data_IF_364472626904
#
_entry.id   IF_364472626904
#
_cell.length_a   1.000
_cell.length_b   1.000
_cell.length_c   1.000
_cell.angle_alpha   90.00
_cell.angle_beta   90.00
_cell.angle_gamma   90.00
#
_symmetry.space_group_name_H-M   'P 1'
#
loop_
_entity.id
_entity.type
_entity.pdbx_description
1 polymer ?
#
# COMPACT_ATOMS: atom_id res chain seq x y z
N UNK A 1 22.92 -10.57 1.29
CA UNK A 1 22.72 -11.11 2.07
C UNK A 1 22.77 -13.10 1.52
N UNK A 2 22.53 -13.67 2.54
CA UNK A 2 22.55 -15.06 2.28
C UNK A 2 20.51 -15.48 2.37
N UNK A 3 20.06 -16.70 1.45
CA UNK A 3 19.42 -17.38 2.28
C UNK A 3 19.63 -18.37 3.19
N UNK A 4 19.36 -18.00 4.42
CA UNK A 4 19.51 -19.10 5.58
C UNK A 4 18.37 -20.72 5.70
N UNK A 5 18.55 -21.41 5.90
CA UNK A 5 17.67 -22.87 5.92
C UNK A 5 16.70 -22.25 7.11
N UNK A 6 15.00 -23.10 6.80
CA UNK A 6 14.18 -22.68 7.78
C UNK A 6 14.51 -22.60 9.20
N UNK A 7 15.81 -23.61 9.79
CA UNK A 7 16.42 -23.49 11.24
C UNK A 7 17.37 -22.43 11.19
N UNK A 8 17.21 -21.35 10.62
CA UNK A 8 18.24 -19.72 10.56
C UNK A 8 19.62 -20.01 10.22
N UNK A 9 20.45 -21.41 10.01
CA UNK A 9 21.43 -21.87 9.50
C UNK A 9 21.91 -21.85 7.66
N UNK A 10 23.08 -21.30 7.26
CA UNK A 10 23.63 -21.77 6.42
C UNK A 10 22.92 -23.09 5.75
N UNK A 11 22.54 -23.04 4.59
CA UNK A 11 21.97 -24.46 4.09
C UNK A 11 23.00 -25.23 3.75
N UNK A 12 23.11 -26.43 3.91
CA UNK A 12 24.24 -27.71 3.25
C UNK A 12 23.24 -28.71 3.62
N UNK A 13 24.18 -29.71 2.72
CA UNK A 13 23.48 -30.88 2.18
C UNK A 13 23.79 -31.93 3.16
N UNK A 14 24.77 -31.68 4.03
CA UNK A 14 24.92 -32.69 5.23
C UNK A 14 24.20 -31.94 6.20
N UNK A 15 23.58 -31.14 6.10
CA UNK A 15 22.41 -30.56 7.13
C UNK A 15 21.11 -30.99 7.04
N UNK A 16 20.95 -31.36 5.52
CA UNK A 16 19.24 -31.99 5.26
C UNK A 16 18.80 -30.80 5.43
N UNK A 17 18.83 -29.41 5.12
CA UNK A 17 18.02 -28.10 5.38
C UNK A 17 18.25 -27.03 4.23
N UNK A 18 18.63 -27.93 2.95
CA UNK A 18 18.67 -27.21 1.77
C UNK A 18 17.69 -27.19 1.18
N UNK A 19 16.76 -25.94 0.78
CA UNK A 19 15.44 -25.57 -0.29
C UNK A 19 16.23 -25.67 -1.20
N UNK A 20 15.52 -27.33 -2.54
CA UNK A 20 15.76 -26.92 -3.99
C UNK A 20 14.73 -26.07 -4.61
N UNK A 21 15.20 -25.02 -5.22
CA UNK A 21 14.16 -24.07 -6.22
C UNK A 21 13.02 -24.87 -6.81
N UNK A 22 13.50 -25.96 -7.77
CA UNK A 22 12.76 -26.44 -8.41
C UNK A 22 11.62 -26.88 -7.76
N UNK A 23 11.69 -27.86 -6.79
CA UNK A 23 10.69 -28.44 -5.68
C UNK A 23 9.36 -27.40 -5.66
N UNK A 24 10.34 -25.61 -4.98
CA UNK A 24 9.22 -24.69 -5.24
C UNK A 24 8.41 -24.59 -6.17
N UNK A 25 9.04 -24.45 -7.15
CA UNK A 25 8.64 -23.63 -8.27
C UNK A 25 7.86 -24.46 -8.80
N UNK A 26 7.59 -26.09 -9.33
CA UNK A 26 6.46 -27.20 -9.18
C UNK A 26 5.03 -26.98 -7.99
N UNK A 27 5.54 -25.96 -7.13
CA UNK A 27 4.61 -26.60 -6.35
C UNK A 27 3.83 -25.47 -6.02
N UNK A 28 4.52 -23.72 -5.86
CA UNK A 28 3.70 -22.56 -6.22
C UNK A 28 4.11 -21.66 -7.39
N UNK A 29 4.49 -22.27 -8.73
CA UNK A 29 5.37 -21.65 -9.41
C UNK A 29 6.60 -20.49 -9.25
N UNK A 30 7.03 -19.89 -10.87
CA UNK A 30 7.92 -19.32 -10.50
C UNK A 30 8.38 -17.90 -10.14
N UNK A 31 6.64 -17.70 -10.91
CA UNK A 31 7.01 -16.08 -9.95
C UNK A 31 6.21 -15.84 -8.34
N UNK A 32 5.94 -17.08 -8.16
CA UNK A 32 5.38 -17.10 -6.40
C UNK A 32 6.59 -16.49 -5.67
N UNK A 33 7.69 -17.68 -6.17
CA UNK A 33 9.34 -18.14 -5.86
C UNK A 33 9.96 -16.64 -6.03
N UNK A 34 9.97 -15.66 -7.22
CA UNK A 34 10.53 -14.16 -7.40
C UNK A 34 10.23 -13.29 -6.51
N UNK A 35 8.65 -13.25 -6.65
CA UNK A 35 7.98 -12.27 -5.55
C UNK A 35 8.68 -12.83 -3.73
N UNK A 36 8.72 -13.79 -4.01
CA UNK A 36 8.90 -13.98 -2.52
C UNK A 36 10.60 -13.76 -2.13
N UNK A 37 11.45 -14.44 -3.04
CA UNK A 37 12.14 -13.89 -2.48
C UNK A 37 13.05 -12.35 -2.31
N UNK A 38 12.27 -11.48 -3.36
CA UNK A 38 12.62 -10.42 -3.31
C UNK A 38 11.68 -9.35 -2.58
N UNK A 39 10.91 -10.26 -1.63
CA UNK A 39 9.72 -9.63 -0.59
C UNK A 39 10.60 -9.79 0.63
N UNK A 40 11.52 -11.00 1.08
CA UNK A 40 12.01 -11.81 2.10
C UNK A 40 12.47 -10.60 3.13
N UNK A 41 13.20 -9.19 2.49
CA UNK A 41 14.05 -8.24 3.20
C UNK A 41 14.89 -7.25 2.20
N UNK A 42 15.58 -7.16 3.10
CA UNK A 42 16.95 -6.10 2.40
C UNK A 42 18.11 -6.97 2.28
N UNK A 43 18.71 -7.04 0.99
CA UNK A 43 19.49 -8.01 0.33
C UNK A 43 20.93 -7.65 0.74
N UNK A 44 20.90 -7.16 1.70
CA UNK A 44 22.78 -6.95 2.73
C UNK A 44 22.13 -7.59 3.72
N UNK A 45 21.02 -8.05 4.13
CA UNK A 45 20.62 -9.23 5.28
C UNK A 45 20.46 -10.22 4.88
N UNK A 46 21.43 -11.39 6.32
CA UNK A 46 20.67 -13.25 5.61
C UNK A 46 18.64 -12.91 6.48
N UNK A 47 18.28 -13.68 5.68
CA UNK A 47 17.00 -14.12 5.73
C UNK A 47 16.93 -15.78 6.04
N UNK A 48 16.34 -15.84 7.01
CA UNK A 48 15.82 -17.74 7.28
C UNK A 48 14.19 -17.86 6.09
N UNK A 49 14.33 -19.12 5.44
CA UNK A 49 13.44 -19.49 4.92
C UNK A 49 12.02 -19.79 5.30
N UNK A 50 11.14 -19.48 4.75
CA UNK A 50 9.71 -19.44 6.07
C UNK A 50 8.50 -19.82 4.69
N UNK A 51 7.99 -20.75 4.58
CA UNK A 51 6.88 -21.22 4.41
C UNK A 51 5.43 -20.02 4.32
N UNK A 52 5.32 -19.84 5.46
CA UNK A 52 4.43 -19.41 5.24
C UNK A 52 4.06 -17.96 5.02
N UNK A 53 5.60 -16.96 4.75
CA UNK A 53 5.27 -15.88 4.03
C UNK A 53 5.40 -16.23 2.85
N UNK A 54 5.64 -17.62 1.92
CA UNK A 54 5.50 -18.15 0.65
C UNK A 54 4.04 -18.16 0.18
N UNK A 55 3.12 -18.39 1.02
CA UNK A 55 2.12 -18.79 0.59
C UNK A 55 1.17 -17.28 0.83
N UNK A 56 1.90 -16.27 1.58
CA UNK A 56 1.45 -14.99 1.11
C UNK A 56 1.25 -14.03 0.01
N UNK A 57 3.06 -14.49 -0.15
CA UNK A 57 3.02 -14.25 -1.82
C UNK A 57 2.21 -14.89 -3.10
N UNK A 58 1.84 -16.18 -2.48
CA UNK A 58 1.34 -16.85 -3.38
C UNK A 58 -0.78 -15.97 -3.48
N UNK A 59 -1.31 -16.21 -2.00
CA UNK A 59 -2.32 -15.07 -2.05
C UNK A 59 -2.09 -13.66 -2.69
N UNK A 60 -1.07 -12.85 -2.51
CA UNK A 60 -0.82 -11.75 -3.41
C UNK A 60 -1.16 -11.88 -5.06
N UNK A 61 -0.03 -12.80 -5.20
CA UNK A 61 -0.54 -12.97 -6.79
C UNK A 61 -2.04 -13.93 -7.15
N UNK A 62 -2.51 -14.69 -6.35
CA UNK A 62 -3.26 -14.67 -6.98
C UNK A 62 -5.19 -13.67 -6.57
N UNK A 63 -4.91 -12.52 -5.63
CA UNK A 63 -5.20 -11.78 -5.90
C UNK A 63 -5.05 -10.71 -6.55
N UNK A 64 -4.04 -10.21 -7.19
CA UNK A 64 -3.78 -9.79 -8.68
C UNK A 64 -4.69 -10.55 -10.07
N UNK A 65 -4.35 -11.53 -10.02
CA UNK A 65 -5.78 -12.23 -11.07
C UNK A 65 -6.80 -12.45 -10.58
N UNK A 66 -7.37 -12.07 -9.45
CA UNK A 66 -8.52 -12.31 -9.11
C UNK A 66 -9.34 -10.54 -9.69
N UNK A 67 -8.68 -10.01 -9.45
CA UNK A 67 -8.94 -8.59 -9.90
C UNK A 67 -9.64 -8.16 -11.65
N UNK A 68 -9.74 -8.80 -11.96
CA UNK A 68 -10.02 -9.20 -13.18
C UNK A 68 -11.62 -9.85 -13.09
N UNK A 69 -11.96 -10.00 -12.41
CA UNK A 69 -13.26 -10.27 -11.56
C UNK A 69 -13.98 -8.92 -11.26
N UNK A 70 -13.53 -7.91 -11.28
CA UNK A 70 -13.72 -6.51 -11.08
C UNK A 70 -13.63 -5.40 -12.06
N UNK A 71 -13.22 -6.00 -13.37
CA UNK A 71 -12.95 -4.74 -14.33
C UNK A 71 -14.12 -4.41 -14.96
N UNK A 72 -13.52 -3.39 -15.18
CA UNK A 72 -14.91 -2.15 -15.88
C UNK A 72 -13.77 -1.59 -16.87
N UNK A 73 -14.59 -1.09 -17.96
CA UNK A 73 -13.91 -0.26 -19.04
C UNK A 73 -13.50 1.16 -18.69
N UNK A 74 -11.93 1.60 -19.08
CA UNK A 74 -11.84 2.86 -18.54
C UNK A 74 -10.41 2.96 -19.27
N UNK A 75 -9.96 4.29 -19.96
CA UNK A 75 -9.06 4.40 -20.58
C UNK A 75 -7.83 5.48 -19.66
N UNK A 76 -8.57 6.00 -18.46
CA UNK A 76 -8.28 7.00 -17.69
C UNK A 76 -7.98 6.52 -16.02
N UNK A 77 -7.50 6.94 -14.78
CA UNK A 77 -7.26 6.45 -14.03
C UNK A 77 -9.10 7.19 -13.00
N UNK A 78 -9.64 6.40 -12.63
CA UNK A 78 -10.81 7.03 -12.25
C UNK A 78 -10.50 8.07 -10.93
N UNK A 79 -11.26 8.56 -10.45
CA UNK A 79 -11.23 9.85 -9.13
C UNK A 79 -10.63 9.01 -8.10
N UNK A 80 -11.45 8.12 -7.73
CA UNK A 80 -11.39 7.14 -6.36
C UNK A 80 -9.95 6.37 -6.55
N UNK A 81 -9.19 6.17 -7.48
CA UNK A 81 -7.64 5.53 -7.30
C UNK A 81 -6.72 6.20 -8.24
N UNK A 82 -7.00 7.39 -9.19
CA UNK A 82 -6.05 8.54 -9.63
C UNK A 82 -4.84 8.65 -8.51
N UNK A 83 -5.15 9.24 -6.96
CA UNK A 83 -4.12 9.90 -6.39
C UNK A 83 -3.30 8.58 -5.66
N UNK A 84 -3.87 7.12 -5.77
CA UNK A 84 -3.29 6.17 -4.84
C UNK A 84 -2.67 5.53 -6.25
N UNK A 85 -3.12 5.34 -7.17
CA UNK A 85 -2.06 5.04 -8.85
C UNK A 85 -0.90 5.90 -8.53
N UNK A 86 -1.03 7.24 -8.71
CA UNK A 86 0.58 8.17 -9.03
C UNK A 86 1.13 7.83 -7.92
N UNK A 87 1.19 7.30 -6.35
CA UNK A 87 1.91 7.11 -5.51
C UNK A 87 2.18 5.78 -5.00
N UNK A 88 2.01 4.68 -6.02
CA UNK A 88 2.25 3.83 -6.25
C UNK A 88 3.58 3.80 -7.15
N UNK A 89 3.17 4.17 -8.22
CA UNK A 89 3.62 4.33 -9.66
C UNK A 89 5.38 4.99 -9.08
N UNK A 90 5.25 6.10 -8.64
CA UNK A 90 6.45 6.68 -7.68
C UNK A 90 7.13 5.89 -6.96
N UNK A 91 6.49 5.33 -6.27
CA UNK A 91 7.15 4.73 -4.74
C UNK A 91 7.78 3.30 -5.57
N UNK A 92 6.90 3.00 -6.23
CA UNK A 92 7.89 1.55 -7.01
C UNK A 92 8.91 1.82 -7.71
N UNK A 93 8.92 2.68 -8.51
CA UNK A 93 9.89 3.42 -9.33
C UNK A 93 11.30 3.82 -8.94
N UNK A 94 10.98 4.99 -7.57
CA UNK A 94 11.82 4.99 -7.11
C UNK A 94 12.53 3.86 -6.06
N UNK A 95 12.04 2.55 -5.43
CA UNK A 95 12.25 1.59 -4.57
C UNK A 95 12.71 0.33 -5.78
N UNK A 96 12.50 0.70 -7.23
CA UNK A 96 13.14 -0.44 -7.87
C UNK A 96 14.73 0.56 -8.06
N UNK A 97 14.87 1.98 -8.59
CA UNK A 97 15.96 2.13 -8.36
C UNK A 97 16.98 2.13 -7.24
N UNK A 98 16.55 1.95 -6.30
CA UNK A 98 17.03 2.26 -5.10
C UNK A 98 17.34 0.36 -4.49
N UNK A 99 17.18 -0.45 -5.04
CA UNK A 99 16.96 -2.17 -5.07
C UNK A 99 15.94 -2.60 -3.46
N UNK A 100 15.36 -1.54 -3.40
CA UNK A 100 14.37 -1.78 -2.20
C UNK A 100 13.13 -2.71 -2.86
N UNK A 101 13.23 -3.39 -3.26
CA UNK A 101 11.91 -4.17 -3.68
C UNK A 101 10.89 -4.55 -2.84
N UNK A 102 11.46 -4.85 -1.63
CA UNK A 102 10.36 -5.32 -0.34
C UNK A 102 9.59 -4.29 -0.54
N UNK A 103 9.83 -3.08 -0.43
CA UNK A 103 9.21 -1.92 0.06
C UNK A 103 7.92 -1.51 -1.12
N UNK A 104 8.82 -1.80 -3.01
CA UNK A 104 7.82 -2.21 -4.13
C UNK A 104 6.61 -3.08 -4.00
N UNK A 105 7.12 -4.31 -3.41
CA UNK A 105 5.85 -5.37 -3.64
C UNK A 105 4.83 -4.64 -2.13
N UNK A 106 4.99 -4.21 -1.44
CA UNK A 106 4.15 -3.59 -0.14
C UNK A 106 3.66 -2.47 -0.75
N UNK A 107 4.19 -1.90 -1.49
CA UNK A 107 2.92 -0.61 -1.80
C UNK A 107 1.74 -0.98 -2.61
N UNK A 108 2.41 -2.27 -3.62
CA UNK A 108 1.80 -2.43 -5.03
C UNK A 108 0.46 -3.59 -3.71
N UNK A 109 0.75 -4.29 -2.83
CA UNK A 109 0.32 -4.91 -1.88
C UNK A 109 -1.02 -4.11 -1.26
N UNK A 110 -0.08 -2.68 -0.54
CA UNK A 110 -1.60 -1.71 -0.31
C UNK A 110 -2.41 -1.47 -1.21
N UNK A 111 -1.54 -1.10 -2.78
CA UNK A 111 -2.86 -0.28 -3.85
C UNK A 111 -4.24 -1.70 -3.98
N UNK A 112 -3.43 -3.19 -4.46
CA UNK A 112 -4.56 -3.85 -4.05
C UNK A 112 -5.34 -4.01 -3.10
N UNK A 113 -4.85 -3.73 -1.66
CA UNK A 113 -6.16 -3.25 -0.70
C UNK A 113 -7.30 -2.37 -0.57
N UNK A 114 -7.23 -1.50 -1.52
CA UNK A 114 -7.26 -0.11 -1.65
C UNK A 114 -8.40 -0.35 -2.90
N UNK A 115 -7.62 -0.90 -4.19
CA UNK A 115 -9.05 -1.27 -5.14
C UNK A 115 -10.07 -2.31 -4.83
N UNK A 116 -9.36 -3.51 -4.22
CA UNK A 116 -10.56 -4.52 -2.95
C UNK A 116 -11.62 -3.67 -2.58
N UNK A 117 -11.12 -2.66 -2.06
CA UNK A 117 -12.25 -1.90 -0.90
C UNK A 117 -13.22 -1.01 -1.67
N UNK A 118 -12.19 -0.91 -3.13
CA UNK A 118 -13.11 0.25 -4.31
C UNK A 118 -13.72 -0.86 -5.24
N UNK A 119 -14.15 -1.81 -4.86
CA UNK A 119 -15.13 -3.02 -5.19
C UNK A 119 -15.07 -2.60 -6.85
N UNK A 120 -13.83 -1.57 -7.64
CA UNK A 120 -13.71 -1.78 -9.43
C UNK A 120 -12.41 -1.63 -9.37
N UNK A 121 -12.25 -1.87 -10.49
CA UNK A 121 -10.48 -1.66 -11.28
C UNK A 121 -10.74 -1.10 -12.53
N UNK A 122 -10.40 -0.11 -13.33
CA UNK A 122 -10.49 -0.10 -14.60
C UNK A 122 -9.56 -0.37 -15.64
N UNK A 123 -9.41 -0.65 -17.15
CA UNK A 123 -8.50 -1.11 -18.58
C UNK A 123 -6.88 -0.34 -17.84
N UNK A 124 -7.03 0.68 -17.70
CA UNK A 124 -5.85 2.07 -17.50
C UNK A 124 -4.99 1.75 -16.49
N UNK A 125 -5.78 1.60 -15.01
CA UNK A 125 -5.00 0.82 -13.50
C UNK A 125 -4.85 -0.07 -13.69
N UNK A 126 -5.77 -1.35 -14.61
CA UNK A 126 -5.14 -2.67 -14.70
C UNK A 126 -3.88 -3.21 -15.22
N UNK A 127 -3.52 -2.03 -16.21
CA UNK A 127 -2.77 -2.11 -16.87
C UNK A 127 -1.71 -1.66 -16.37
N UNK A 128 -1.74 -0.60 -15.68
CA UNK A 128 -0.12 0.14 -15.08
C UNK A 128 -0.27 -0.92 -13.45
N UNK A 129 -0.79 -1.65 -13.34
CA UNK A 129 -0.43 -2.24 -11.97
C UNK A 129 0.50 -3.58 -12.58
N UNK A 130 -0.13 -4.25 -13.78
CA UNK A 130 0.26 -5.26 -14.58
C UNK A 130 1.95 -4.77 -14.77
N UNK A 131 2.06 -3.64 -15.36
CA UNK A 131 3.34 -3.44 -15.47
C UNK A 131 4.03 -3.21 -14.11
N UNK A 132 3.59 -2.38 -13.32
CA UNK A 132 4.45 -2.63 -12.02
C UNK A 132 4.84 -3.55 -11.35
N UNK A 133 4.32 -4.91 -11.69
CA UNK A 133 4.72 -6.09 -11.08
C UNK A 133 5.73 -6.69 -12.36
N UNK A 134 5.30 -6.60 -13.40
CA UNK A 134 6.27 -7.49 -14.32
C UNK A 134 7.89 -7.47 -14.14
N UNK A 135 8.29 -6.47 -13.59
CA UNK A 135 9.97 -6.82 -12.98
C UNK A 135 9.79 -8.32 -11.97
N UNK A 136 8.94 -8.04 -11.13
CA UNK A 136 8.45 -8.88 -10.00
C UNK A 136 8.04 -10.55 -10.44
N UNK A 137 6.89 -10.37 -11.57
CA UNK A 137 6.55 -12.02 -11.60
C UNK A 137 5.48 -11.97 -13.34
N UNK A 138 7.05 -12.23 -14.07
CA UNK A 138 6.70 -11.69 -15.08
C UNK A 138 5.92 -12.72 -16.01
N UNK A 139 5.63 -13.86 -15.48
CA UNK A 139 4.93 -15.00 -16.30
C UNK A 139 3.30 -14.52 -16.13
N UNK A 140 3.02 -14.04 -15.02
CA UNK A 140 1.15 -14.01 -14.50
C UNK A 140 1.36 -12.19 -15.49
N UNK A 141 2.34 -11.58 -15.93
CA UNK A 141 2.11 -9.96 -16.81
C UNK A 141 2.68 -10.56 -17.78
N UNK A 142 2.96 -11.68 -18.46
CA UNK A 142 3.71 -11.97 -19.82
C UNK A 142 3.28 -10.54 -20.96
N UNK A 143 1.62 -10.35 -20.68
CA UNK A 143 1.70 -9.29 -21.81
C UNK A 143 2.11 -8.16 -21.84
N UNK A 144 2.92 -7.61 -20.29
CA UNK A 144 3.45 -6.55 -19.96
C UNK A 144 5.20 -6.86 -20.50
N UNK A 145 5.31 -7.78 -20.92
CA UNK A 145 6.92 -7.75 -20.77
C UNK A 145 7.59 -6.55 -22.11
N UNK A 146 7.00 -6.04 -23.07
CA UNK A 146 7.41 -5.10 -23.63
C UNK A 146 6.48 -3.54 -23.93
N UNK A 147 6.02 -3.29 -22.66
CA UNK A 147 5.11 -2.22 -22.36
C UNK A 147 6.12 -0.96 -21.78
N UNK A 148 6.12 0.58 -22.23
CA UNK A 148 6.54 0.95 -21.82
C UNK A 148 6.54 1.21 -19.95
N UNK A 149 6.99 2.06 -19.54
CA UNK A 149 7.32 2.05 -17.56
C UNK A 149 6.11 3.04 -17.95
N UNK A 150 5.63 3.02 -16.77
CA UNK A 150 4.63 4.02 -16.70
C UNK A 150 4.69 4.72 -15.84
N UNK A 151 4.17 6.20 -16.11
CA UNK A 151 4.79 7.43 -15.41
C UNK A 151 3.68 7.82 -14.18
N UNK A 152 4.42 9.21 -13.73
CA UNK A 152 2.98 9.94 -12.46
C UNK A 152 3.47 11.07 -12.49
N UNK A 153 2.19 12.01 -11.94
CA UNK A 153 2.52 12.97 -11.35
C UNK A 153 2.44 13.81 -10.29
N UNK A 154 3.55 14.27 -9.97
CA UNK A 154 3.90 14.33 -8.60
C UNK A 154 2.47 15.16 -7.83
N UNK A 155 1.92 15.92 -8.60
CA UNK A 155 0.84 16.93 -8.22
C UNK A 155 -0.26 16.15 -7.26
N UNK A 156 -0.52 14.98 -8.13
CA UNK A 156 -1.48 13.94 -8.24
C UNK A 156 -1.24 13.10 -6.88
N UNK A 157 0.25 12.84 -6.63
CA UNK A 157 0.45 12.68 -5.11
C UNK A 157 0.24 12.82 -4.09
N UNK A 158 -0.52 14.11 -3.98
CA UNK A 158 -0.90 14.53 -2.74
C UNK A 158 -2.45 14.32 -2.35
N UNK A 159 -2.57 13.70 -0.87
CA UNK A 159 -4.09 13.58 -0.24
C UNK A 159 -4.43 14.66 -0.49
N UNK A 160 -6.11 14.61 -1.26
CA UNK A 160 -7.06 15.48 -1.52
C UNK A 160 -7.34 15.92 -0.04
N UNK A 161 -7.46 14.90 0.98
CA UNK A 161 -7.95 15.10 2.55
C UNK A 161 -7.10 14.30 3.37
N UNK A 162 -7.15 14.93 4.33
CA UNK A 162 -6.51 14.11 5.37
C UNK A 162 -7.69 14.11 6.53
N UNK A 163 -7.23 12.52 7.51
CA UNK A 163 -8.13 12.53 8.77
C UNK A 163 -7.33 12.86 9.66
N UNK A 164 -8.32 13.85 10.58
CA UNK A 164 -7.77 14.45 11.77
C UNK A 164 -8.40 14.12 12.96
N UNK A 165 -7.96 13.97 14.07
CA UNK A 165 -8.49 13.85 15.44
C UNK A 165 -9.45 15.19 16.14
N UNK A 166 -10.66 14.97 16.34
CA UNK A 166 -11.47 16.00 17.11
C UNK A 166 -11.58 15.87 18.56
N UNK A 167 -10.62 16.59 19.61
CA UNK A 167 -10.80 16.25 21.06
C UNK A 167 -11.28 17.33 21.44
N UNK A 168 -12.45 16.71 22.40
CA UNK A 168 -12.68 18.00 23.75
C UNK A 168 -12.73 17.60 25.15
N UNK A 169 -11.55 19.12 25.24
CA UNK A 169 -10.65 19.13 26.90
C UNK A 169 -9.82 17.95 26.86
N UNK A 170 -8.62 17.37 25.53
CA UNK A 170 -7.73 16.75 25.39
C UNK A 170 -8.37 15.04 25.48
N UNK A 171 -9.98 15.03 25.25
CA UNK A 171 -10.44 13.45 24.79
C UNK A 171 -10.60 13.30 23.81
N UNK A 172 -10.73 12.45 22.85
CA UNK A 172 -10.90 12.06 21.35
C UNK A 172 -12.59 12.40 21.22
N UNK A 173 -13.27 12.86 20.50
CA UNK A 173 -14.61 12.88 20.36
C UNK A 173 -15.06 12.41 18.91
N UNK A 174 -14.53 12.71 18.05
CA UNK A 174 -14.30 12.25 16.54
C UNK A 174 -13.35 11.79 15.97
N UNK A 175 -13.02 11.43 14.71
CA UNK A 175 -12.14 11.27 13.60
C UNK A 175 -12.80 12.03 12.00
N UNK A 176 -12.33 13.19 11.62
CA UNK A 176 -12.71 13.45 10.47
C UNK A 176 -12.12 13.68 9.07
N UNK A 177 -12.46 13.45 7.59
CA UNK A 177 -11.69 13.96 6.88
C UNK A 177 -11.73 15.49 6.47
N UNK A 178 -10.52 16.10 6.25
CA UNK A 178 -10.43 17.38 6.13
C UNK A 178 -9.90 17.55 4.84
N UNK A 179 -10.23 18.92 3.91
CA UNK A 179 -9.20 18.73 2.90
C UNK A 179 -7.78 19.41 3.56
N UNK A 180 -6.85 18.71 2.68
CA UNK A 180 -5.67 19.02 2.93
C UNK A 180 -5.28 20.44 2.99
N UNK A 181 -5.59 21.05 2.22
CA UNK A 181 -5.83 22.42 1.93
C UNK A 181 -6.31 23.98 2.95
N UNK A 182 -7.34 22.79 3.81
CA UNK A 182 -8.10 23.71 4.61
C UNK A 182 -7.58 24.63 5.46
N UNK A 183 -8.01 25.52 5.39
CA UNK A 183 -7.54 27.01 6.66
C UNK A 183 -7.84 26.13 8.40
N UNK A 184 -7.46 26.79 8.97
CA UNK A 184 -7.07 26.95 10.40
C UNK A 184 -9.06 27.08 10.80
N UNK A 185 -10.24 28.23 10.31
CA UNK A 185 -10.99 28.73 10.33
C UNK A 185 -11.85 27.62 9.91
N UNK A 186 -11.51 27.32 8.61
CA UNK A 186 -12.22 25.91 7.65
C UNK A 186 -12.02 24.51 8.83
N UNK A 187 -10.88 24.59 9.19
CA UNK A 187 -10.38 23.20 10.34
C UNK A 187 -11.68 23.27 11.43
N UNK A 188 -11.67 24.52 12.14
CA UNK A 188 -12.35 24.60 13.12
C UNK A 188 -14.37 24.60 13.41
N UNK A 189 -14.22 25.19 11.98
CA UNK A 189 -15.67 24.91 11.62
C UNK A 189 -16.71 23.59 11.33
N UNK A 190 -15.43 22.45 10.61
CA UNK A 190 -15.82 21.41 10.43
C UNK A 190 -15.72 20.17 11.68
N UNK A 191 -14.87 21.03 12.38
CA UNK A 191 -14.85 20.07 13.59
C UNK A 191 -15.51 20.22 15.09
N UNK A 192 -16.08 21.63 14.93
CA UNK A 192 -17.17 22.26 15.45
C UNK A 192 -18.44 21.46 15.32
N UNK A 193 -18.58 20.88 14.24
CA UNK A 193 -19.88 20.38 13.20
C UNK A 193 -19.91 18.76 13.83
N UNK A 194 -18.57 18.21 13.89
CA UNK A 194 -18.64 16.72 13.91
C UNK A 194 -19.10 16.66 15.55
N UNK A 195 -18.37 17.64 16.34
CA UNK A 195 -18.67 17.23 18.11
C UNK A 195 -20.12 18.18 18.53
N UNK A 196 -20.91 18.41 17.35
CA UNK A 196 -21.87 19.30 18.02
C UNK A 196 -22.57 19.42 19.59
N UNK A 197 -23.09 17.84 19.03
CA UNK A 197 -23.98 17.54 20.79
C UNK A 197 -22.95 17.19 21.88
N UNK A 198 -21.67 17.34 21.79
CA UNK A 198 -20.60 17.24 22.76
C UNK A 198 -20.79 18.70 23.14
N UNK A 199 -20.79 20.03 22.79
CA UNK A 199 -20.49 21.07 22.83
C UNK A 199 -22.07 21.58 23.24
N UNK A 200 -23.04 21.25 23.44
CA UNK A 200 -24.70 21.63 23.94
C UNK A 200 -24.65 21.99 25.27
N UNK A 201 -24.90 23.53 25.40
CA UNK A 201 -24.68 24.21 26.71
C UNK A 201 -23.54 24.27 27.53
N UNK A 202 -22.05 24.54 26.59
CA UNK A 202 -20.50 24.57 27.06
C UNK A 202 -20.13 25.88 26.12
N UNK A 203 -19.22 26.29 26.97
CA UNK A 203 -19.16 27.67 26.73
C UNK A 203 -17.46 27.38 26.30
N UNK A 204 -17.41 27.46 24.76
CA UNK A 204 -15.66 27.58 24.82
C UNK A 204 -15.14 28.68 24.86
N UNK A 205 -14.05 27.99 25.24
CA UNK A 205 -13.00 28.57 26.08
C UNK A 205 -11.42 28.89 25.51
N UNK A 206 -11.14 27.91 24.86
CA UNK A 206 -9.73 27.95 23.62
C UNK A 206 -9.77 27.13 22.47
N UNK A 207 -9.57 27.04 21.75
CA UNK A 207 -9.37 26.41 20.53
C UNK A 207 -7.73 26.73 19.90
N UNK A 208 -7.18 25.25 19.43
CA UNK A 208 -6.14 24.43 19.45
C UNK A 208 -6.45 23.62 18.22
N UNK A 209 -5.76 24.40 16.68
CA UNK A 209 -5.41 23.70 15.79
C UNK A 209 -3.89 23.36 15.37
N UNK A 210 -3.87 21.83 15.59
CA UNK A 210 -2.18 21.43 14.64
C UNK A 210 -2.72 20.94 13.41
N UNK A 211 -2.33 21.80 12.48
CA UNK A 211 -2.94 21.59 11.01
C UNK A 211 -2.35 19.72 10.16
N UNK A 212 -3.05 19.56 9.95
CA UNK A 212 -2.69 17.79 9.55
C UNK A 212 -3.01 16.76 10.67
N UNK A 213 -3.34 17.17 11.61
CA UNK A 213 -3.33 15.94 12.40
C UNK A 213 -4.61 16.04 13.78
N UNK A 214 -4.72 17.44 14.47
CA UNK A 214 -5.65 17.40 15.29
C UNK A 214 -6.38 18.93 15.47
N UNK A 215 -7.97 18.92 16.12
CA UNK A 215 -8.33 20.42 16.52
C UNK A 215 -8.86 19.61 17.73
N UNK A 216 -8.47 20.43 18.67
CA UNK A 216 -8.91 20.28 20.46
C UNK A 216 -9.58 21.65 20.74
N UNK A 217 -10.45 21.51 21.29
CA UNK A 217 -11.35 22.78 22.31
C UNK A 217 -11.80 22.16 23.05
N UNK A 218 -11.86 23.44 24.05
CA UNK A 218 -11.49 23.40 25.51
C UNK A 218 -12.74 24.45 25.45
N UNK A 219 -13.87 23.27 26.72
CA UNK A 219 -14.95 23.91 26.84
C UNK A 219 -15.41 23.48 28.15
N UNK A 220 -15.78 24.41 28.83
CA UNK A 220 -16.87 23.93 30.15
C UNK A 220 -17.99 24.64 30.74
#
# INVERSE_FOLDING_TARGET
GLILGPDGEKMSKSRGNVIDPNDVVDVYGADVLRVYVLFMGDYEQAAPWNDSSMKGCKRFLDRVWNLQNMLVRGDEYSDELRTSMHKTIKKVSEDIEKMRFNTAIAAMMSLINEITANGKINDAEMKSLLILLNPFAPHITKEMNNSQWVTYDEALCVDSTVEIVVQLCGKIKARINVPTAADKDELLKMAKEAIAQSLEGKTIRKEIVVPGKLVNIVAN
#
